data_IF_153821391971
#
_entry.id   IF_153821391971
#
_cell.length_a   1.000
_cell.length_b   1.000
_cell.length_c   1.000
_cell.angle_alpha   90.00
_cell.angle_beta   90.00
_cell.angle_gamma   90.00
#
_symmetry.space_group_name_H-M   'P 1'
#
loop_
_entity.id
_entity.type
_entity.pdbx_description
1 polymer ?
#
# COMPACT_ATOMS: atom_id res chain seq x y z
N UNK A 1 -7.77 -30.69 -10.57
CA UNK A 1 -7.82 -31.62 -10.52
C UNK A 1 -8.45 -32.58 -10.92
N UNK A 2 -8.20 -33.91 -11.89
CA UNK A 2 -9.62 -34.84 -12.77
C UNK A 2 -9.52 -35.58 -11.18
N UNK A 3 -11.17 -35.55 -11.07
CA UNK A 3 -11.93 -36.55 -10.50
C UNK A 3 -11.92 -37.73 -11.58
N UNK A 4 -11.16 -38.70 -11.17
CA UNK A 4 -10.80 -40.30 -11.95
C UNK A 4 -12.16 -40.51 -11.11
N UNK A 5 -13.54 -40.70 -12.23
CA UNK A 5 -14.61 -41.52 -11.39
C UNK A 5 -14.26 -43.30 -11.03
N UNK A 6 -13.79 -43.16 -9.73
CA UNK A 6 -13.66 -44.89 -9.32
C UNK A 6 -14.91 -45.35 -9.18
N UNK A 7 -15.87 -45.98 -9.55
CA UNK A 7 -16.99 -46.37 -9.37
C UNK A 7 -16.81 -46.61 -8.03
N UNK A 8 -17.58 -46.40 -7.34
CA UNK A 8 -17.82 -46.41 -5.45
C UNK A 8 -17.10 -45.47 -4.33
N UNK A 9 -17.03 -44.39 -5.10
CA UNK A 9 -16.07 -43.62 -4.65
C UNK A 9 -17.29 -42.71 -4.03
N UNK A 10 -17.40 -42.53 -2.41
CA UNK A 10 -18.44 -41.99 -1.40
C UNK A 10 -18.10 -40.64 -1.20
N UNK A 11 -18.69 -39.56 -0.45
CA UNK A 11 -18.22 -38.45 0.13
C UNK A 11 -17.35 -38.85 1.91
N UNK A 12 -17.48 -39.88 2.12
CA UNK A 12 -16.21 -39.95 3.00
C UNK A 12 -14.79 -40.32 2.71
N UNK A 13 -14.93 -41.05 1.37
CA UNK A 13 -13.61 -41.18 0.84
C UNK A 13 -13.02 -40.11 0.38
N UNK A 14 -13.86 -38.69 -0.22
CA UNK A 14 -13.32 -37.26 -0.18
C UNK A 14 -13.05 -36.85 1.18
N UNK A 15 -13.39 -37.71 2.22
CA UNK A 15 -13.16 -36.36 3.41
C UNK A 15 -11.86 -37.29 4.02
N UNK A 16 -11.71 -38.31 3.83
CA UNK A 16 -10.53 -39.08 4.32
C UNK A 16 -9.45 -39.14 3.73
N UNK A 17 -9.61 -38.40 2.26
CA UNK A 17 -8.66 -38.08 1.29
C UNK A 17 -7.69 -36.94 1.70
N UNK A 18 -9.09 -35.86 2.10
CA UNK A 18 -8.48 -34.36 2.36
C UNK A 18 -7.68 -34.62 3.73
N UNK A 19 -7.87 -35.98 4.74
CA UNK A 19 -7.31 -35.46 5.97
C UNK A 19 -5.82 -36.49 5.65
N UNK A 20 -5.87 -37.68 5.24
CA UNK A 20 -4.76 -38.63 5.10
C UNK A 20 -4.08 -38.55 3.64
N UNK A 21 -4.73 -37.90 2.85
CA UNK A 21 -4.01 -37.97 1.34
C UNK A 21 -4.62 -39.48 0.84
N UNK A 22 -5.18 -40.28 1.43
CA UNK A 22 -5.70 -41.28 0.66
C UNK A 22 -7.30 -41.57 0.88
N UNK A 23 -7.82 -42.91 0.80
CA UNK A 23 -9.33 -43.21 0.68
C UNK A 23 -9.08 -44.20 1.76
N UNK A 24 -9.36 -44.76 2.80
CA UNK A 24 -10.05 -45.80 3.70
C UNK A 24 -10.03 -46.93 2.51
N UNK A 25 -10.64 -47.07 1.46
CA UNK A 25 -10.74 -48.04 0.11
C UNK A 25 -9.71 -48.18 -0.33
N UNK A 26 -8.95 -47.12 -1.05
CA UNK A 26 -7.96 -47.30 -1.80
C UNK A 26 -6.87 -48.06 -1.11
N UNK A 27 -6.52 -47.62 0.23
CA UNK A 27 -5.87 -48.32 1.06
C UNK A 27 -6.02 -49.98 0.85
N UNK A 28 -7.20 -50.24 1.24
CA UNK A 28 -7.95 -51.60 0.76
C UNK A 28 -7.29 -52.23 0.02
N UNK A 29 -7.46 -51.48 -1.15
CA UNK A 29 -7.61 -52.22 -2.61
C UNK A 29 -5.60 -52.35 -3.24
N UNK A 30 -5.09 -51.68 -2.29
CA UNK A 30 -3.71 -51.91 -2.48
C UNK A 30 -3.38 -53.01 -1.74
N UNK A 31 -3.58 -52.81 -0.18
CA UNK A 31 -3.33 -54.34 0.69
C UNK A 31 -3.80 -55.09 -0.19
N UNK A 32 -5.22 -55.56 -0.44
CA UNK A 32 -5.47 -56.78 -1.12
C UNK A 32 -4.84 -56.97 -2.22
N UNK A 33 -4.39 -56.33 -3.12
CA UNK A 33 -3.58 -56.58 -4.62
C UNK A 33 -2.36 -57.35 -3.76
N UNK A 34 -1.65 -56.28 -2.94
CA UNK A 34 -0.59 -56.89 -2.49
C UNK A 34 -0.80 -58.23 -1.75
N UNK A 35 -1.47 -58.58 -0.43
CA UNK A 35 -1.75 -60.24 -0.51
C UNK A 35 -1.98 -60.82 -0.83
N UNK A 36 -2.83 -60.42 -2.03
CA UNK A 36 -3.09 -61.55 -2.84
C UNK A 36 -2.11 -62.07 -4.30
N UNK A 37 -1.25 -61.22 -4.56
CA UNK A 37 0.42 -61.15 -4.94
C UNK A 37 1.22 -62.07 -4.61
N UNK A 38 1.58 -61.87 -3.39
CA UNK A 38 2.22 -62.54 -1.98
C UNK A 38 1.66 -63.69 -1.92
N UNK A 39 0.55 -64.04 -1.69
CA UNK A 39 -0.49 -66.05 -1.53
C UNK A 39 0.30 -66.12 -2.56
N UNK A 40 0.08 -65.72 -3.95
CA UNK A 40 0.20 -66.12 -5.20
C UNK A 40 1.43 -67.04 -5.58
N UNK A 41 2.13 -65.98 -5.04
CA UNK A 41 3.86 -66.00 -5.14
C UNK A 41 4.29 -67.22 -3.77
N UNK A 42 3.81 -66.98 -3.26
CA UNK A 42 4.04 -68.06 -2.04
C UNK A 42 3.63 -69.53 -2.40
N UNK A 43 2.36 -69.50 -3.02
CA UNK A 43 1.77 -70.83 -3.09
C UNK A 43 2.33 -71.67 -4.22
N UNK A 44 2.61 -70.78 -5.26
CA UNK A 44 3.50 -71.18 -6.40
C UNK A 44 4.95 -71.60 -6.20
N UNK A 45 6.16 -71.27 -5.19
CA UNK A 45 6.74 -71.75 -4.64
C UNK A 45 6.69 -72.83 -3.76
N UNK A 46 5.84 -72.83 -3.03
CA UNK A 46 5.46 -74.50 -2.27
C UNK A 46 4.82 -75.79 -3.49
N UNK A 47 4.21 -75.13 -4.63
CA UNK A 47 3.99 -75.67 -5.21
C UNK A 47 5.10 -76.42 -6.31
N UNK A 48 5.96 -75.53 -6.99
CA UNK A 48 6.86 -76.17 -7.15
C UNK A 48 8.34 -77.04 -6.33
N UNK A 49 8.46 -76.49 -5.14
CA UNK A 49 9.21 -77.45 -4.09
C UNK A 49 8.59 -78.85 -3.51
N UNK A 50 7.09 -78.44 -3.64
CA UNK A 50 6.86 -79.97 -3.48
C UNK A 50 6.75 -80.92 -4.60
N UNK A 51 6.43 -80.53 -5.81
CA UNK A 51 6.94 -80.77 -6.97
C UNK A 51 7.95 -81.44 -7.18
N UNK A 52 8.56 -80.97 -6.95
CA UNK A 52 10.74 -81.57 -6.70
C UNK A 52 10.72 -82.41 -6.19
N UNK A 53 10.40 -82.94 -4.92
CA UNK A 53 10.46 -83.75 -4.10
C UNK A 53 9.93 -85.07 -4.45
N UNK A 54 8.82 -85.21 -5.69
CA UNK A 54 8.92 -86.78 -5.81
C UNK A 54 8.88 -87.28 -7.19
N UNK A 55 9.58 -88.20 -6.64
CA UNK A 55 10.26 -89.15 -7.79
C UNK A 55 9.52 -89.87 -8.19
N UNK A 56 8.79 -90.20 -8.85
CA UNK A 56 7.34 -91.25 -8.99
C UNK A 56 6.24 -90.05 -9.85
N UNK A 57 6.19 -90.41 -11.06
CA UNK A 57 5.39 -89.67 -11.91
C UNK A 57 3.29 -89.89 -11.04
N UNK A 58 3.23 -91.06 -10.76
CA UNK A 58 1.74 -91.63 -10.31
C UNK A 58 2.14 -90.28 -8.90
N UNK A 59 2.82 -90.23 -8.38
CA UNK A 59 2.62 -89.51 -7.27
C UNK A 59 2.74 -87.83 -7.49
N UNK A 60 3.69 -87.50 -8.19
CA UNK A 60 3.09 -86.01 -8.88
C UNK A 60 1.96 -85.43 -8.88
N UNK A 61 1.17 -86.58 -9.61
CA UNK A 61 0.08 -86.06 -9.89
C UNK A 61 -0.99 -86.29 -9.09
N UNK A 62 -0.67 -87.26 -8.09
CA UNK A 62 -1.70 -86.91 -6.80
C UNK A 62 -1.17 -85.89 -6.00
N UNK A 63 -0.28 -85.58 -6.04
CA UNK A 63 0.37 -84.05 -5.31
C UNK A 63 -0.21 -83.16 -5.92
N UNK A 64 -0.16 -82.79 -7.39
CA UNK A 64 -0.81 -81.53 -8.18
C UNK A 64 -2.31 -81.31 -7.50
N UNK A 65 -3.10 -83.16 -8.00
CA UNK A 65 -4.12 -82.30 -7.45
C UNK A 65 -4.58 -81.92 -5.36
N UNK A 66 -3.94 -82.42 -5.18
CA UNK A 66 -3.62 -82.32 -3.50
C UNK A 66 -3.58 -80.78 -3.04
N UNK A 67 -2.14 -79.99 -3.79
CA UNK A 67 -1.61 -78.64 -3.92
C UNK A 67 -2.62 -77.77 -4.89
N UNK A 68 -3.59 -78.33 -5.44
CA UNK A 68 -4.64 -77.13 -6.01
C UNK A 68 -5.77 -77.31 -5.04
N UNK A 69 -5.72 -78.35 -5.14
CA UNK A 69 -6.91 -77.96 -3.55
C UNK A 69 -7.02 -77.45 -2.37
N UNK A 70 -5.58 -77.25 -2.08
CA UNK A 70 -4.63 -76.54 -1.04
C UNK A 70 -5.03 -74.90 -1.30
N UNK A 71 -4.51 -74.85 -2.13
CA UNK A 71 -4.78 -73.05 -3.22
C UNK A 71 -6.31 -72.84 -3.23
N UNK A 72 -7.07 -73.70 -3.71
CA UNK A 72 -8.33 -73.33 -3.71
C UNK A 72 -9.09 -73.34 -2.31
N UNK A 73 -8.81 -73.96 -1.43
CA UNK A 73 -9.34 -73.30 0.18
C UNK A 73 -8.46 -72.78 0.48
N UNK A 74 -7.34 -72.26 0.02
CA UNK A 74 -6.58 -71.12 1.04
C UNK A 74 -6.92 -69.83 -0.12
N UNK A 75 -7.73 -69.72 -1.21
CA UNK A 75 -7.99 -68.65 -1.97
C UNK A 75 -9.66 -68.41 -1.34
N UNK A 76 -10.60 -69.15 -0.84
CA UNK A 76 -11.72 -69.12 -0.26
C UNK A 76 -11.56 -68.58 1.06
N UNK A 77 -10.63 -69.43 2.04
CA UNK A 77 -10.14 -68.50 3.41
C UNK A 77 -9.79 -66.94 3.09
N UNK A 78 -9.00 -66.87 2.59
CA UNK A 78 -8.61 -65.26 2.41
C UNK A 78 -9.29 -64.49 1.48
N UNK A 79 -10.11 -64.65 0.88
CA UNK A 79 -11.48 -63.93 0.38
C UNK A 79 -12.87 -63.72 1.68
N UNK A 80 -12.61 -64.52 2.54
CA UNK A 80 -13.40 -64.07 4.24
C UNK A 80 -12.39 -63.78 4.94
N UNK A 81 -11.35 -63.49 5.00
CA UNK A 81 -10.37 -62.53 5.80
C UNK A 81 -10.55 -61.25 5.29
N UNK A 82 -10.41 -60.95 3.99
CA UNK A 82 -9.77 -59.83 3.25
C UNK A 82 -11.25 -58.98 3.54
N UNK A 83 -12.56 -59.57 3.47
CA UNK A 83 -14.07 -59.20 3.80
C UNK A 83 -13.77 -58.85 5.18
N UNK A 84 -13.30 -59.13 5.85
CA UNK A 84 -13.18 -59.09 7.50
C UNK A 84 -12.35 -57.97 7.98
N UNK A 85 -10.83 -57.61 6.69
CA UNK A 85 -9.90 -57.36 7.14
C UNK A 85 -10.89 -55.43 6.16
N UNK A 86 -11.28 -55.37 5.45
CA UNK A 86 -12.25 -54.26 4.56
C UNK A 86 -12.79 -53.66 5.85
N UNK A 87 -13.88 -54.28 6.66
CA UNK A 87 -14.30 -53.81 7.39
C UNK A 87 -13.49 -52.78 8.66
N UNK A 88 -12.52 -53.65 9.12
CA UNK A 88 -11.29 -53.28 9.96
C UNK A 88 -11.32 -51.67 9.48
N UNK A 89 -10.17 -51.73 8.10
CA UNK A 89 -9.66 -51.17 7.33
C UNK A 89 -10.78 -49.46 7.44
N UNK A 90 -12.21 -49.80 6.87
CA UNK A 90 -12.97 -48.73 6.67
C UNK A 90 -13.19 -48.08 8.21
N UNK A 91 -13.53 -48.67 9.32
CA UNK A 91 -14.06 -48.87 10.28
C UNK A 91 -13.03 -47.88 11.16
N UNK A 92 -11.52 -47.91 10.73
CA UNK A 92 -10.49 -47.25 11.76
C UNK A 92 -10.13 -46.00 10.50
N UNK A 93 -10.08 -45.88 9.49
CA UNK A 93 -9.74 -44.80 8.84
C UNK A 93 -11.03 -44.00 8.58
N UNK A 94 -12.11 -44.20 8.77
CA UNK A 94 -13.37 -43.54 8.38
C UNK A 94 -13.67 -42.28 9.64
N UNK A 95 -13.72 -41.31 8.65
CA UNK A 95 -13.72 -39.87 9.50
C UNK A 95 -15.51 -39.77 9.90
N UNK A 96 -15.91 -39.64 11.37
CA UNK A 96 -17.03 -39.69 11.94
C UNK A 96 -18.03 -38.57 11.03
N UNK A 97 -19.38 -38.50 10.67
CA UNK A 97 -20.14 -37.38 10.20
C UNK A 97 -20.29 -36.32 10.41
N UNK A 98 -19.81 -36.35 11.89
CA UNK A 98 -20.02 -34.92 13.01
C UNK A 98 -18.97 -34.59 13.08
N UNK A 99 -17.32 -35.03 12.96
CA UNK A 99 -16.70 -34.25 13.06
C UNK A 99 -16.13 -33.77 12.05
N UNK A 100 -15.99 -32.25 12.25
CA UNK A 100 -15.48 -31.64 10.68
C UNK A 100 -13.93 -31.06 11.27
N UNK A 101 -13.22 -31.44 9.99
CA UNK A 101 -12.02 -31.41 9.81
C UNK A 101 -10.96 -30.00 10.04
N UNK A 102 -10.27 -30.07 10.83
CA UNK A 102 -9.35 -28.13 11.09
C UNK A 102 -9.50 -27.41 9.48
N UNK A 103 -9.62 -28.02 8.42
CA UNK A 103 -9.51 -27.18 7.47
C UNK A 103 -10.78 -26.71 6.96
N UNK A 104 -11.97 -26.91 7.84
CA UNK A 104 -13.27 -26.81 7.47
C UNK A 104 -13.77 -26.20 8.80
N UNK A 105 -12.88 -25.17 9.57
CA UNK A 105 -13.12 -24.68 11.15
C UNK A 105 -13.97 -23.26 10.70
N UNK A 106 -14.11 -22.87 9.25
CA UNK A 106 -14.57 -21.94 8.55
C UNK A 106 -15.86 -21.79 8.44
N UNK A 107 -16.43 -23.02 7.92
CA UNK A 107 -17.39 -23.98 7.84
C UNK A 107 -18.24 -24.01 8.94
N UNK A 108 -18.22 -23.61 10.36
CA UNK A 108 -18.14 -24.03 11.67
C UNK A 108 -19.65 -23.25 11.61
N UNK A 109 -19.40 -21.74 11.05
CA UNK A 109 -20.42 -20.65 10.99
C UNK A 109 -20.87 -20.87 9.93
N UNK A 110 -22.09 -21.11 8.98
CA UNK A 110 -22.41 -20.94 7.80
C UNK A 110 -23.04 -19.38 7.55
N UNK A 111 -22.36 -18.95 6.62
CA UNK A 111 -22.49 -17.77 6.21
C UNK A 111 -23.22 -18.11 5.11
N UNK A 112 -24.29 -17.32 5.19
CA UNK A 112 -25.39 -17.01 3.77
C UNK A 112 -24.63 -16.42 2.55
N UNK A 113 -25.30 -16.96 1.48
CA UNK A 113 -24.94 -15.86 0.25
C UNK A 113 -25.04 -14.53 0.50
N UNK A 114 -26.12 -14.41 1.15
CA UNK A 114 -26.92 -12.46 2.03
C UNK A 114 -25.96 -11.98 2.68
N UNK A 115 -24.98 -12.84 4.00
CA UNK A 115 -24.06 -11.86 4.06
C UNK A 115 -23.16 -11.72 3.60
N UNK A 116 -22.53 -12.93 2.69
CA UNK A 116 -21.45 -12.15 1.72
C UNK A 116 -21.62 -10.89 0.89
N UNK A 117 -22.75 -11.04 0.81
CA UNK A 117 -23.32 -9.85 -0.65
C UNK A 117 -23.10 -8.73 0.68
N UNK A 118 -23.79 -8.65 2.10
CA UNK A 118 -23.91 -7.69 2.67
C UNK A 118 -22.33 -6.99 2.86
N UNK A 119 -21.43 -7.99 3.37
CA UNK A 119 -20.49 -7.69 3.42
C UNK A 119 -19.70 -7.24 2.48
N UNK A 120 -19.58 -7.67 1.46
CA UNK A 120 -18.80 -7.26 0.02
C UNK A 120 -19.80 -5.52 0.09
N UNK A 121 -20.68 -5.36 -0.32
CA UNK A 121 -20.95 -3.43 0.03
C UNK A 121 -20.59 -2.90 1.04
N UNK A 122 -20.61 -3.38 2.22
CA UNK A 122 -19.64 -2.52 3.62
C UNK A 122 -18.26 -2.20 3.04
N UNK A 123 -17.36 -3.54 2.40
CA UNK A 123 -16.26 -3.27 1.61
C UNK A 123 -16.34 -2.12 0.94
N UNK A 124 -16.94 -2.76 -0.10
CA UNK A 124 -17.38 -1.29 -1.23
C UNK A 124 -17.60 0.05 -0.81
N UNK A 125 -18.58 0.28 -0.18
CA UNK A 125 -18.82 1.39 0.59
C UNK A 125 -17.43 1.81 1.35
N UNK A 126 -17.08 1.57 1.87
CA UNK A 126 -15.65 1.92 2.98
C UNK A 126 -14.64 2.51 1.83
N UNK A 127 -14.38 1.36 1.06
CA UNK A 127 -13.57 1.94 -0.30
C UNK A 127 -13.44 2.94 -0.82
N UNK A 128 -14.75 3.63 -1.34
CA UNK A 128 -15.29 4.72 -2.10
C UNK A 128 -14.94 5.91 -0.90
N UNK A 129 -15.34 5.79 0.29
CA UNK A 129 -15.17 6.46 1.46
C UNK A 129 -13.59 6.67 1.85
N UNK A 130 -12.90 5.76 1.79
CA UNK A 130 -11.92 5.77 2.00
C UNK A 130 -10.93 7.20 0.32
N UNK A 131 -11.18 6.86 -0.53
CA UNK A 131 -11.09 7.20 -2.22
C UNK A 131 -11.23 8.62 -1.67
N UNK A 132 -12.17 8.84 -1.46
CA UNK A 132 -12.78 10.29 -0.96
C UNK A 132 -12.20 11.12 -0.44
N UNK A 133 -12.07 10.40 0.98
CA UNK A 133 -11.15 11.27 1.96
C UNK A 133 -9.89 11.12 1.93
N UNK A 134 -9.41 10.42 1.35
CA UNK A 134 -7.65 10.48 0.07
C UNK A 134 -7.43 11.78 -0.81
N UNK A 135 -8.48 12.40 -1.63
CA UNK A 135 -8.80 13.13 -2.40
C UNK A 135 -8.83 14.60 -1.54
N UNK A 136 -10.00 14.57 -0.76
CA UNK A 136 -10.10 15.68 -0.06
C UNK A 136 -8.97 16.54 1.01
N UNK A 137 -8.26 14.95 1.31
CA UNK A 137 -6.92 15.56 2.59
C UNK A 137 -5.37 15.89 1.58
N UNK A 138 -5.88 15.73 0.35
CA UNK A 138 -4.82 16.12 -0.58
C UNK A 138 -5.22 17.76 -1.08
N UNK A 139 -6.70 17.74 -2.01
CA UNK A 139 -6.45 19.11 -1.78
C UNK A 139 -7.23 19.96 -0.38
N UNK A 140 -7.39 19.75 0.93
CA UNK A 140 -6.48 20.79 1.89
C UNK A 140 -4.60 21.08 2.14
N UNK A 141 -4.37 19.99 1.61
CA UNK A 141 -3.46 20.13 2.10
C UNK A 141 -2.50 21.03 1.01
N UNK A 142 -3.07 21.07 -0.16
CA UNK A 142 -2.87 22.39 -1.26
C UNK A 142 -3.27 23.65 -0.44
N UNK A 143 -4.46 23.75 -0.48
CA UNK A 143 -5.39 24.67 0.41
C UNK A 143 -4.53 25.31 1.53
N UNK A 144 -3.78 24.63 2.30
CA UNK A 144 -2.90 25.02 3.28
C UNK A 144 -1.78 25.52 3.03
N UNK A 145 -1.24 25.12 1.84
CA UNK A 145 0.17 25.64 1.19
C UNK A 145 -0.12 27.23 0.48
N UNK A 146 -1.24 27.18 0.00
CA UNK A 146 -1.54 28.51 -0.69
C UNK A 146 -1.97 29.51 0.56
N UNK A 147 -2.72 29.15 1.65
CA UNK A 147 -2.82 29.97 2.75
C UNK A 147 -1.37 30.43 3.34
N UNK A 148 -0.88 29.72 3.34
CA UNK A 148 0.81 29.78 3.92
C UNK A 148 1.60 30.63 3.03
N UNK A 149 1.11 31.10 1.94
CA UNK A 149 2.02 31.38 0.87
C UNK A 149 1.90 32.99 0.48
N UNK A 150 0.12 32.98 1.44
CA UNK A 150 -0.45 34.34 1.10
C UNK A 150 -0.27 34.89 2.64
N UNK A 151 -0.30 33.88 3.83
CA UNK A 151 0.03 34.99 5.01
C UNK A 151 1.78 35.40 4.64
N UNK A 152 2.39 35.08 3.87
CA UNK A 152 4.11 35.17 3.92
C UNK A 152 4.23 36.23 3.03
N UNK A 153 2.89 36.72 2.33
CA UNK A 153 2.86 37.66 1.03
C UNK A 153 1.81 39.25 1.93
N UNK A 154 0.96 38.99 2.37
CA UNK A 154 0.79 39.83 3.51
C UNK A 154 2.04 40.68 4.46
N UNK A 155 2.63 39.65 5.17
CA UNK A 155 3.89 40.14 6.03
C UNK A 155 4.77 41.10 4.98
N UNK A 156 5.13 40.57 4.02
CA UNK A 156 5.83 41.34 3.50
C UNK A 156 5.12 42.35 2.94
N UNK A 157 3.92 42.67 2.57
CA UNK A 157 3.13 43.69 2.48
C UNK A 157 3.35 44.69 3.57
N UNK A 158 2.88 44.34 4.83
CA UNK A 158 3.29 45.26 6.23
C UNK A 158 4.51 45.54 6.18
N UNK A 159 5.71 45.13 5.99
CA UNK A 159 6.96 45.35 5.93
C UNK A 159 7.57 46.73 5.10
N UNK A 160 6.94 46.47 3.89
CA UNK A 160 7.11 47.99 2.67
C UNK A 160 6.08 48.84 3.39
N UNK A 161 4.74 48.39 4.04
CA UNK A 161 4.28 49.53 4.31
C UNK A 161 4.84 50.37 6.05
N UNK A 162 5.55 49.79 6.45
CA UNK A 162 6.04 49.86 7.53
C UNK A 162 7.57 50.89 6.82
N UNK A 163 8.03 50.71 6.03
CA UNK A 163 9.07 51.47 5.42
C UNK A 163 8.76 52.41 4.64
N UNK A 164 7.65 52.26 4.05
CA UNK A 164 7.00 53.49 3.41
C UNK A 164 6.50 54.71 4.54
N UNK A 165 6.09 54.70 5.52
CA UNK A 165 5.94 55.46 6.65
C UNK A 165 7.29 56.03 6.81
N UNK A 166 8.16 55.06 7.41
CA UNK A 166 9.18 55.44 8.05
C UNK A 166 9.80 56.85 6.71
N UNK A 167 9.93 56.11 5.43
CA UNK A 167 10.43 56.98 4.49
C UNK A 167 9.23 58.55 4.70
N UNK A 168 8.42 58.55 4.78
CA UNK A 168 7.33 59.75 4.48
C UNK A 168 7.55 60.30 5.84
N UNK A 169 7.76 59.84 7.19
CA UNK A 169 8.05 60.75 8.29
C UNK A 169 9.31 61.06 8.00
N UNK A 170 10.13 61.05 7.79
CA UNK A 170 11.50 61.35 7.56
C UNK A 170 11.64 62.42 6.23
N UNK A 171 11.16 62.65 4.94
CA UNK A 171 10.51 63.27 3.89
C UNK A 171 9.78 64.41 5.03
N UNK A 172 9.14 64.52 5.67
CA UNK A 172 8.28 65.70 6.26
C UNK A 172 9.68 66.41 7.46
N UNK A 173 10.45 65.64 7.89
CA UNK A 173 11.14 66.24 8.77
C UNK A 173 12.05 66.90 7.99
N UNK A 174 12.33 66.54 6.77
CA UNK A 174 13.56 66.96 5.38
C UNK A 174 12.86 68.18 5.20
N UNK A 175 11.66 68.27 4.88
CA UNK A 175 10.62 69.56 4.67
C UNK A 175 10.93 70.72 5.57
N UNK A 176 10.41 70.10 6.75
CA UNK A 176 10.46 71.23 8.20
C UNK A 176 12.05 72.14 8.14
N UNK A 177 12.89 70.99 8.56
CA UNK A 177 14.22 71.60 8.45
C UNK A 177 14.97 72.34 7.25
N UNK A 178 14.36 71.86 6.03
CA UNK A 178 14.64 72.56 4.65
C UNK A 178 13.74 74.59 5.05
N UNK A 179 12.73 74.53 5.53
CA UNK A 179 11.72 75.79 5.74
C UNK A 179 12.57 76.12 7.09
N UNK A 180 13.44 75.79 8.17
CA UNK A 180 14.24 76.15 9.15
C UNK A 180 14.78 76.89 8.58
N UNK A 181 15.85 76.42 7.65
CA UNK A 181 17.35 76.80 7.46
C UNK A 181 17.34 77.65 5.98
N UNK A 182 15.87 77.93 5.09
CA UNK A 182 15.78 79.30 4.68
C UNK A 182 14.99 80.29 5.33
N UNK A 183 14.52 80.28 6.67
CA UNK A 183 14.35 80.84 7.47
C UNK A 183 15.85 82.03 8.00
N UNK A 184 16.66 81.01 8.55
CA UNK A 184 17.72 80.95 9.12
C UNK A 184 18.75 82.36 7.84
N UNK A 185 18.38 81.73 6.74
CA UNK A 185 19.21 82.42 5.72
C UNK A 185 18.47 83.66 5.42
N UNK A 186 17.27 83.82 5.28
CA UNK A 186 16.58 85.25 5.09
C UNK A 186 17.05 85.76 6.55
N UNK A 187 17.27 85.55 7.66
CA UNK A 187 17.54 86.17 8.89
C UNK A 187 19.21 87.01 8.67
N UNK A 188 19.78 86.24 8.31
CA UNK A 188 21.46 86.35 8.23
C UNK A 188 21.45 87.33 7.02
N UNK A 189 20.78 87.59 5.41
CA UNK A 189 20.96 88.25 4.39
C UNK A 189 20.17 89.60 4.99
N UNK A 190 19.07 89.47 6.48
CA UNK A 190 18.49 90.82 6.60
C UNK A 190 19.50 91.18 7.79
N UNK A 191 20.56 90.63 8.22
CA UNK A 191 21.62 91.66 9.02
C UNK A 191 22.23 91.85 8.17
N UNK A 192 23.16 91.23 7.40
CA UNK A 192 24.12 92.33 6.17
C UNK A 192 23.42 93.41 6.07
N UNK A 193 22.20 93.48 5.15
CA UNK A 193 21.31 94.73 4.99
C UNK A 193 21.30 95.97 6.32
N UNK A 194 21.91 95.00 7.38
CA UNK A 194 21.57 96.06 8.37
C UNK A 194 23.03 96.85 8.67
N UNK A 195 24.01 95.86 8.48
CA UNK A 195 25.90 96.19 8.89
C UNK A 195 25.81 97.40 7.25
N UNK A 196 25.37 97.03 6.30
CA UNK A 196 25.31 98.00 5.65
C UNK A 196 24.48 99.26 5.34
N UNK A 197 23.31 98.90 5.91
CA UNK A 197 22.92 100.42 6.32
C UNK A 197 23.24 101.61 7.55
N UNK A 198 24.47 101.19 8.60
CA UNK A 198 25.24 101.72 9.42
C UNK A 198 25.92 101.84 8.99
N UNK A 199 26.88 101.52 7.67
CA UNK A 199 28.01 102.62 7.50
C UNK A 199 28.13 103.55 6.09
N UNK A 200 26.46 104.03 5.85
CA UNK A 200 26.30 104.72 4.48
C UNK A 200 25.56 106.26 5.33
N UNK A 201 25.67 106.05 6.62
CA UNK A 201 25.06 107.37 7.66
C UNK A 201 26.24 108.86 7.31
N UNK A 202 26.65 108.79 6.95
CA UNK A 202 28.50 109.44 6.96
C UNK A 202 28.68 109.88 5.66
N UNK A 203 28.18 110.64 5.26
CA UNK A 203 28.83 111.39 3.42
C UNK A 203 30.36 111.36 3.66
N UNK A 204 30.78 112.03 2.17
CA UNK A 204 30.33 113.04 1.55
C UNK A 204 29.87 112.63 0.19
N UNK A 205 28.85 113.82 -0.18
CA UNK A 205 29.07 114.29 -1.93
C UNK A 205 29.92 114.61 -2.87
N UNK A 206 29.69 114.03 -3.96
CA UNK A 206 30.01 114.56 -5.19
C UNK A 206 29.41 113.55 -6.18
N UNK A 207 28.29 114.13 -7.17
CA UNK A 207 28.73 114.61 -8.27
C UNK A 207 29.44 114.10 -9.48
N UNK A 208 28.63 113.60 -10.38
CA UNK A 208 29.12 113.28 -11.89
C UNK A 208 29.28 111.92 -12.06
N UNK A 209 28.84 110.90 -12.99
CA UNK A 209 29.25 110.67 -13.95
C UNK A 209 28.29 110.03 -14.95
N UNK A 210 28.13 109.73 -16.13
CA UNK A 210 27.23 109.38 -17.35
C UNK A 210 27.84 107.91 -17.48
N UNK A 211 26.59 107.08 -18.15
CA UNK A 211 27.07 106.10 -18.95
C UNK A 211 27.73 104.67 -18.29
N UNK A 212 26.94 103.57 -18.78
CA UNK A 212 27.52 102.64 -19.71
C UNK A 212 26.21 101.54 -19.87
N UNK A 213 25.67 101.47 -21.01
CA UNK A 213 24.66 100.11 -21.68
C UNK A 213 25.71 98.71 -20.97
N UNK A 214 25.00 97.91 -20.63
CA UNK A 214 24.53 96.66 -21.94
C UNK A 214 23.78 95.71 -21.45
N UNK A 215 22.97 95.27 -22.13
CA UNK A 215 21.83 94.42 -22.61
C UNK A 215 23.02 92.82 -22.61
N UNK A 216 21.56 91.65 -22.55
CA UNK A 216 22.32 90.35 -22.83
C UNK A 216 23.19 89.38 -21.84
N UNK A 217 22.67 88.53 -20.89
CA UNK A 217 22.95 87.03 -21.71
C UNK A 217 22.42 85.79 -21.01
N UNK A 218 21.75 84.78 -21.92
CA UNK A 218 21.01 83.98 -21.25
C UNK A 218 20.68 83.23 -20.22
N UNK A 219 19.44 82.54 -20.14
CA UNK A 219 18.46 81.66 -20.61
C UNK A 219 19.93 80.67 -21.73
N UNK A 220 19.92 79.28 -21.06
CA UNK A 220 19.36 78.61 -21.28
C UNK A 220 20.28 77.46 -20.39
N UNK A 221 19.50 77.10 -19.81
CA UNK A 221 19.56 74.89 -19.20
C UNK A 221 18.55 74.11 -18.91
N UNK A 222 17.48 74.22 -19.47
CA UNK A 222 16.43 73.65 -19.59
C UNK A 222 16.55 72.29 -21.11
N UNK A 223 16.91 71.20 -21.01
CA UNK A 223 16.71 70.15 -21.39
C UNK A 223 18.32 69.49 -21.26
N UNK A 224 17.95 67.99 -20.59
CA UNK A 224 18.56 66.84 -20.37
C UNK A 224 18.44 65.51 -19.68
N UNK A 225 17.14 65.06 -19.97
CA UNK A 225 17.05 63.74 -19.63
C UNK A 225 16.63 63.51 -18.07
#
# INVERSE_FOLDING_TARGET
MASNNIPGFTRSDEYETQLYGFSSHDLFLHLKDFLLHEMKTSTELLKNFLLELQKSEDHKAAAEKSIEAFIAKSEEMTTVALANLEENVSSTFSIPPYVLLPSDNVQRKSYTQEDELKEKEKVSKLKSRYRRAEFLKQVLQEELAMASELEGSIEMGRKVMSEIKELKDSSENYEQDSKNFHKIVQDLLGVEVKEASLKLSNGPSWAESEDIMDEHIFNEYFSGQ
#
